data_IF_683074116889
#
_entry.id   IF_683074116889
#
_cell.length_a   1.000
_cell.length_b   1.000
_cell.length_c   1.000
_cell.angle_alpha   90.00
_cell.angle_beta   90.00
_cell.angle_gamma   90.00
#
_symmetry.space_group_name_H-M   'P 1'
#
loop_
_entity.id
_entity.type
_entity.pdbx_description
1 polymer ?
#
# COMPACT_ATOMS: atom_id res chain seq x y z
N UNK A 1 -11.28 -3.00 -25.34
CA UNK A 1 -9.97 -2.56 -24.13
C UNK A 1 -9.25 -3.31 -23.64
N UNK A 2 -9.02 -4.42 -23.76
CA UNK A 2 -8.38 -5.81 -23.00
C UNK A 2 -6.99 -5.39 -24.34
N UNK A 3 -7.69 -5.41 -25.52
CA UNK A 3 -6.44 -4.92 -26.32
C UNK A 3 -5.59 -3.61 -26.96
N UNK A 4 -5.97 -2.31 -25.97
CA UNK A 4 -5.53 -1.47 -26.33
C UNK A 4 -4.71 -1.27 -25.08
N UNK A 5 -4.46 -1.93 -24.40
CA UNK A 5 -4.20 -1.91 -23.06
C UNK A 5 -2.08 -2.21 -23.42
N UNK A 6 -2.44 -3.45 -24.13
CA UNK A 6 -0.70 -4.38 -24.60
C UNK A 6 -0.22 -3.31 -25.06
N UNK A 7 -0.66 -2.28 -25.75
CA UNK A 7 0.38 -1.39 -26.53
C UNK A 7 1.39 -0.55 -25.80
N UNK A 8 0.71 -0.15 -24.77
CA UNK A 8 1.50 1.22 -23.25
C UNK A 8 2.50 0.24 -22.78
N UNK A 9 4.08 0.27 -22.92
CA UNK A 9 5.04 -0.18 -22.72
C UNK A 9 5.22 0.23 -20.91
N UNK A 10 4.14 0.50 -20.61
CA UNK A 10 3.79 0.67 -18.74
C UNK A 10 3.88 -0.59 -18.29
N UNK A 11 4.96 -0.83 -17.45
CA UNK A 11 4.43 -2.45 -16.40
C UNK A 11 3.38 -2.04 -15.27
N UNK A 12 3.41 -1.00 -15.01
CA UNK A 12 2.25 -0.87 -14.09
C UNK A 12 1.30 -0.98 -14.36
N UNK A 13 0.44 -0.70 -16.06
CA UNK A 13 -0.77 -1.10 -16.21
C UNK A 13 -0.46 -2.66 -15.86
N UNK A 14 0.01 -3.08 -16.68
CA UNK A 14 0.22 -4.72 -16.83
C UNK A 14 -0.14 -5.46 -15.17
N UNK A 15 0.76 -4.94 -14.62
CA UNK A 15 0.78 -5.20 -12.52
C UNK A 15 -0.65 -5.40 -12.31
N UNK A 16 -1.31 -4.45 -12.55
CA UNK A 16 -2.72 -3.61 -12.22
C UNK A 16 -3.54 -4.17 -13.27
N UNK A 17 -3.54 -4.50 -14.03
CA UNK A 17 -4.85 -4.89 -14.98
C UNK A 17 -4.66 -6.85 -14.56
N UNK A 18 -3.63 -7.62 -14.35
CA UNK A 18 -3.89 -8.54 -13.93
C UNK A 18 -4.26 -9.26 -12.46
N UNK A 19 -3.91 -8.12 -11.85
CA UNK A 19 -4.52 -7.91 -10.05
C UNK A 19 -5.86 -7.89 -10.03
N UNK A 20 -6.83 -7.10 -11.37
CA UNK A 20 -8.18 -6.60 -11.23
C UNK A 20 -9.05 -8.17 -11.03
N UNK A 21 -9.27 -8.66 -11.90
CA UNK A 21 -10.35 -9.61 -12.10
C UNK A 21 -10.43 -10.35 -11.17
N UNK A 22 -9.80 -10.97 -10.26
CA UNK A 22 -10.47 -11.79 -9.21
C UNK A 22 -10.86 -11.00 -8.04
N UNK A 23 -10.32 -9.76 -7.79
CA UNK A 23 -10.74 -8.91 -6.07
C UNK A 23 -11.74 -8.35 -6.70
N UNK A 24 -12.27 -7.59 -8.05
CA UNK A 24 -13.29 -7.07 -8.40
C UNK A 24 -14.83 -7.91 -8.76
N UNK A 25 -14.32 -8.92 -9.21
CA UNK A 25 -15.46 -10.80 -9.21
C UNK A 25 -16.11 -10.35 -7.78
N UNK A 26 -15.55 -10.12 -6.65
CA UNK A 26 -15.66 -10.54 -5.25
C UNK A 26 -16.28 -9.49 -5.15
N UNK A 27 -16.26 -8.23 -5.15
CA UNK A 27 -16.50 -6.87 -5.18
C UNK A 27 -17.88 -6.47 -5.40
N UNK A 28 -17.94 -7.24 -6.89
CA UNK A 28 -19.09 -6.68 -7.49
C UNK A 28 -20.28 -7.93 -6.98
N UNK A 29 -19.87 -9.08 -6.45
CA UNK A 29 -20.90 -10.04 -6.33
C UNK A 29 -21.33 -9.96 -4.82
N UNK A 30 -20.57 -9.17 -3.73
CA UNK A 30 -20.81 -8.93 -2.25
C UNK A 30 -21.44 -7.43 -2.75
N UNK A 31 -21.23 -6.63 -2.93
CA UNK A 31 -22.07 -5.66 -3.31
C UNK A 31 -23.39 -5.64 -4.03
N UNK A 32 -23.47 -6.39 -4.93
CA UNK A 32 -24.75 -7.10 -5.42
C UNK A 32 -25.81 -7.56 -4.10
N UNK A 33 -25.04 -8.87 -3.02
CA UNK A 33 -25.68 -9.64 -2.23
C UNK A 33 -26.29 -8.39 -1.19
N UNK A 34 -25.18 -7.17 -0.85
CA UNK A 34 -25.79 -6.70 -0.36
C UNK A 34 -26.62 -5.69 -0.51
N UNK A 35 -26.88 -5.03 -1.46
CA UNK A 35 -27.80 -4.80 -2.20
C UNK A 35 -29.38 -5.00 -2.28
N UNK A 36 -29.33 -6.29 -2.64
CA UNK A 36 -30.20 -6.90 -2.80
C UNK A 36 -30.84 -7.30 -1.17
N UNK A 37 -29.75 -7.72 -0.38
CA UNK A 37 -30.36 -7.54 1.15
C UNK A 37 -30.95 -6.62 1.78
N UNK A 38 -30.57 -5.42 0.94
CA UNK A 38 -31.00 -3.88 1.81
C UNK A 38 -32.57 -3.90 1.82
N UNK A 39 -32.94 -4.15 0.03
CA UNK A 39 -34.47 -4.25 -0.54
C UNK A 39 -35.27 -5.09 0.36
N UNK A 40 -34.32 -6.22 0.48
CA UNK A 40 -34.95 -7.62 1.45
C UNK A 40 -35.62 -7.19 2.46
N UNK A 41 -34.84 -6.26 2.93
CA UNK A 41 -34.94 -5.78 4.90
C UNK A 41 -35.68 -4.68 4.77
N UNK A 42 -35.54 -3.42 3.67
CA UNK A 42 -36.93 -2.66 3.58
C UNK A 42 -38.41 -3.13 3.32
N UNK A 43 -38.46 -4.40 2.85
CA UNK A 43 -39.84 -5.18 2.38
C UNK A 43 -39.91 -5.76 3.42
N UNK A 44 -39.08 -6.63 4.79
CA UNK A 44 -39.59 -7.56 5.60
C UNK A 44 -39.67 -7.00 6.84
N UNK A 45 -38.40 -5.94 7.06
CA UNK A 45 -38.27 -5.47 8.38
C UNK A 45 -37.28 -6.07 9.34
N UNK A 46 -36.76 -7.71 8.36
CA UNK A 46 -35.60 -8.64 9.35
C UNK A 46 -34.73 -8.09 9.91
N UNK A 47 -34.42 -7.57 11.19
CA UNK A 47 -33.14 -7.12 11.48
C UNK A 47 -31.87 -8.07 12.13
N UNK A 48 -31.97 -9.39 11.36
CA UNK A 48 -31.10 -10.17 11.21
C UNK A 48 -29.98 -9.60 10.03
N UNK A 49 -30.46 -8.76 9.01
CA UNK A 49 -29.93 -8.37 8.14
C UNK A 49 -28.71 -7.22 8.35
N UNK A 50 -29.27 -6.60 9.70
CA UNK A 50 -28.11 -5.84 10.18
C UNK A 50 -26.73 -6.13 10.49
N UNK A 51 -26.67 -7.57 10.67
CA UNK A 51 -25.36 -8.39 11.28
C UNK A 51 -24.57 -8.66 9.90
N UNK A 52 -25.23 -8.25 8.49
CA UNK A 52 -24.55 -8.47 7.43
C UNK A 52 -23.42 -7.00 6.86
N UNK A 53 -24.06 -5.70 7.90
CA UNK A 53 -23.28 -4.68 7.56
C UNK A 53 -21.78 -5.34 7.75
N UNK A 54 -21.03 -4.92 9.04
CA UNK A 54 -20.23 -5.57 9.36
C UNK A 54 -19.03 -6.19 8.30
N UNK A 55 -19.99 -7.62 8.22
CA UNK A 55 -19.45 -8.84 7.55
C UNK A 55 -18.87 -8.07 5.65
N UNK A 56 -19.98 -7.66 5.34
CA UNK A 56 -19.69 -7.01 4.06
C UNK A 56 -18.40 -6.11 3.97
N UNK A 57 -18.33 -4.86 4.93
CA UNK A 57 -17.54 -4.17 4.79
C UNK A 57 -16.17 -4.98 5.55
N UNK A 58 -15.95 -5.85 6.00
CA UNK A 58 -14.85 -6.50 6.16
C UNK A 58 -14.51 -7.33 4.85
N UNK A 59 -15.29 -7.94 4.58
CA UNK A 59 -15.21 -8.37 2.70
C UNK A 59 -14.98 -7.70 1.91
N UNK A 60 -15.10 -6.46 1.99
CA UNK A 60 -14.63 -5.36 0.90
C UNK A 60 -13.47 -4.70 1.08
N UNK A 61 -12.99 -4.75 2.40
CA UNK A 61 -11.76 -4.19 2.93
C UNK A 61 -10.41 -5.23 2.44
N UNK A 62 -11.02 -6.58 3.04
CA UNK A 62 -10.06 -7.80 2.48
C UNK A 62 -9.96 -7.99 1.00
N UNK A 63 -10.71 -7.80 0.15
CA UNK A 63 -10.77 -7.59 -1.57
C UNK A 63 -10.10 -6.70 -1.76
N UNK A 64 -9.99 -5.57 -1.17
CA UNK A 64 -9.06 -4.36 -1.45
C UNK A 64 -7.93 -5.08 -1.77
N UNK A 65 -7.72 -4.99 -0.06
CA UNK A 65 -6.22 -5.44 0.90
C UNK A 65 -5.30 -6.83 -0.20
N UNK A 66 -6.03 -7.97 -0.84
CA UNK A 66 -5.55 -8.48 -1.59
C UNK A 66 -5.61 -8.25 -2.86
N UNK A 67 -6.45 -7.60 -3.35
CA UNK A 67 -5.47 -6.54 -4.81
C UNK A 67 -4.52 -5.97 -4.68
N UNK A 68 -4.46 -5.08 -3.82
CA UNK A 68 -3.39 -4.12 -3.29
C UNK A 68 -2.11 -5.38 -3.30
N UNK A 69 -2.32 -6.38 -2.17
CA UNK A 69 -0.94 -7.34 -2.10
C UNK A 69 -0.80 -8.05 -3.36
N UNK A 70 -1.79 -8.54 -4.35
CA UNK A 70 -1.30 -9.21 -5.72
C UNK A 70 -0.95 -7.91 -7.09
N UNK A 71 -1.45 -6.59 -6.68
CA UNK A 71 -0.49 -5.81 -7.14
C UNK A 71 1.22 -5.90 -7.15
N UNK A 72 1.00 -5.51 -5.41
CA UNK A 72 2.66 -5.22 -5.26
C UNK A 72 3.36 -6.40 -6.04
N UNK A 73 2.63 -7.79 -5.45
CA UNK A 73 3.41 -8.58 -5.85
C UNK A 73 3.79 -8.98 -7.90
N UNK A 74 2.80 -8.69 -8.40
CA UNK A 74 2.92 -8.52 -9.88
C UNK A 74 4.08 -7.54 -10.03
N UNK A 75 3.97 -6.34 -9.55
CA UNK A 75 5.13 -5.33 -9.57
C UNK A 75 6.39 -5.46 -9.51
N UNK A 76 6.44 -6.62 -8.67
CA UNK A 76 7.98 -6.71 -8.03
C UNK A 76 8.36 -7.89 -9.56
N UNK A 77 7.65 -8.67 -9.53
CA UNK A 77 8.11 -10.02 -10.67
C UNK A 77 8.07 -9.30 -12.09
N UNK A 78 7.52 -7.83 -12.25
CA UNK A 78 7.57 -7.48 -13.09
C UNK A 78 8.97 -7.08 -13.61
N UNK A 79 9.40 -6.00 -12.09
CA UNK A 79 10.39 -5.28 -12.32
C UNK A 79 11.81 -6.63 -12.34
N UNK A 80 11.86 -7.30 -11.81
CA UNK A 80 12.55 -8.63 -11.79
C UNK A 80 12.95 -8.90 -13.12
N UNK A 81 11.94 -9.15 -14.35
CA UNK A 81 12.25 -9.71 -15.28
C UNK A 81 12.65 -8.66 -16.03
N UNK A 82 12.72 -7.00 -15.85
CA UNK A 82 12.89 -6.08 -16.38
C UNK A 82 14.34 -6.05 -16.78
N UNK A 83 15.33 -6.51 -16.61
CA UNK A 83 17.01 -6.72 -16.38
C UNK A 83 17.52 -5.23 -16.21
N UNK A 84 16.56 -4.51 -15.56
CA UNK A 84 17.16 -3.02 -15.03
C UNK A 84 18.21 -3.51 -13.59
N UNK A 85 19.03 -2.79 -13.09
CA UNK A 85 20.11 -3.14 -12.14
C UNK A 85 19.50 -2.41 -11.14
N UNK A 86 18.60 -3.05 -10.69
CA UNK A 86 17.88 -3.52 -9.67
C UNK A 86 18.16 -4.37 -8.66
N UNK A 87 18.64 -4.03 -7.01
CA UNK A 87 19.14 -5.21 -6.82
C UNK A 87 18.19 -6.27 -6.07
N UNK A 88 17.95 -7.11 -5.93
CA UNK A 88 16.85 -8.34 -5.64
C UNK A 88 16.51 -7.91 -4.14
N UNK A 89 17.19 -8.06 -3.66
CA UNK A 89 16.51 -7.91 -2.08
C UNK A 89 16.36 -6.80 -1.82
N UNK A 90 16.99 -5.73 -2.20
CA UNK A 90 15.99 -4.45 -2.03
C UNK A 90 14.57 -4.15 -2.13
N UNK A 91 14.79 -4.61 -3.34
CA UNK A 91 13.43 -4.78 -4.05
C UNK A 91 12.34 -5.56 -2.79
N UNK A 92 12.59 -6.94 -2.70
CA UNK A 92 12.05 -7.86 -2.36
C UNK A 92 11.86 -7.06 -0.74
N UNK A 93 12.58 -6.27 -0.07
CA UNK A 93 12.79 -5.70 1.60
C UNK A 93 11.63 -4.69 0.95
N UNK A 94 11.35 -4.00 -0.18
CA UNK A 94 10.51 -2.83 -0.39
C UNK A 94 9.37 -3.59 0.07
N UNK A 95 9.10 -4.64 -0.53
CA UNK A 95 7.96 -5.46 -1.31
C UNK A 95 7.00 -5.68 -0.19
N UNK A 96 8.09 -6.62 0.53
CA UNK A 96 7.76 -6.61 1.90
C UNK A 96 7.01 -6.46 2.74
N UNK A 97 7.74 -5.14 3.31
CA UNK A 97 7.36 -3.58 4.07
C UNK A 97 5.84 -3.31 3.23
N UNK A 98 5.51 -2.84 2.27
CA UNK A 98 4.50 -2.30 1.81
C UNK A 98 3.47 -3.64 1.46
N UNK A 99 3.61 -5.08 1.48
CA UNK A 99 2.26 -6.09 2.06
C UNK A 99 2.22 -5.68 3.25
N UNK A 100 3.19 -5.82 4.06
CA UNK A 100 2.94 -6.00 5.75
C UNK A 100 1.98 -4.67 6.13
N UNK A 101 2.60 -3.29 5.69
CA UNK A 101 2.15 -2.07 5.83
C UNK A 101 0.26 -2.23 5.45
N UNK A 102 0.19 -2.77 4.27
CA UNK A 102 -1.34 -3.03 3.62
C UNK A 102 -1.81 -4.31 4.62
N UNK A 103 -1.67 -5.19 5.14
CA UNK A 103 -1.90 -6.16 6.09
C UNK A 103 -2.39 -5.44 7.13
N UNK A 104 -1.31 -4.84 7.83
CA UNK A 104 -1.70 -3.92 9.53
C UNK A 104 -2.90 -3.23 9.28
N UNK A 105 -2.86 -2.14 7.97
CA UNK A 105 -4.17 -1.68 7.94
C UNK A 105 -5.46 -1.88 7.44
N UNK A 106 -5.13 -3.06 6.74
CA UNK A 106 -6.93 -3.91 6.92
C UNK A 106 -7.17 -4.50 7.81
N UNK A 107 -6.25 -4.95 8.48
CA UNK A 107 -6.76 -5.63 10.12
C UNK A 107 -7.71 -4.52 10.76
N UNK A 108 -6.92 -3.56 10.92
CA UNK A 108 -7.07 -2.35 11.52
C UNK A 108 -8.65 -1.94 11.24
N UNK A 109 -8.56 -1.88 9.56
CA UNK A 109 -10.15 -1.11 9.00
C UNK A 109 -10.93 -2.43 9.48
N UNK A 110 -11.06 -3.55 9.33
CA UNK A 110 -11.85 -4.79 9.57
C UNK A 110 -12.32 -4.89 11.01
N UNK A 111 -11.24 -4.79 12.36
CA UNK A 111 -11.33 -4.16 13.40
C UNK A 111 -12.46 -3.25 13.60
N UNK A 112 -12.32 -2.48 13.36
CA UNK A 112 -13.00 -1.03 13.16
C UNK A 112 -14.38 -1.45 12.79
N UNK A 113 -14.71 -2.03 11.41
CA UNK A 113 -16.18 -2.41 11.10
C UNK A 113 -17.00 -3.15 11.20
N UNK A 114 -16.16 -4.09 12.52
CA UNK A 114 -16.88 -5.26 13.24
C UNK A 114 -17.28 -4.28 14.64
N UNK A 115 -16.28 -2.97 14.92
CA UNK A 115 -17.07 -2.43 16.02
C UNK A 115 -16.09 -2.60 17.10
N UNK A 116 -14.55 -2.97 17.06
CA UNK A 116 -13.93 -2.69 17.62
C UNK A 116 -13.24 -1.51 18.02
N UNK A 117 -13.15 -0.58 19.06
CA UNK A 117 -12.57 0.26 19.03
C UNK A 117 -10.92 0.19 19.04
N UNK A 118 -10.21 0.87 18.12
CA UNK A 118 -8.74 0.57 17.43
C UNK A 118 -8.44 2.09 17.74
N UNK A 119 -8.31 3.04 19.12
CA UNK A 119 -8.51 4.08 19.42
C UNK A 119 -6.72 3.91 20.21
N UNK A 120 -7.10 2.72 21.00
CA UNK A 120 -5.42 2.43 21.99
C UNK A 120 -4.57 1.45 21.16
N UNK A 121 -4.97 0.87 20.04
CA UNK A 121 -4.02 0.62 19.64
C UNK A 121 -3.00 1.53 18.01
N UNK A 122 -4.12 2.52 17.99
CA UNK A 122 -3.60 3.71 17.48
C UNK A 122 -2.68 4.64 18.23
N UNK A 123 -3.21 4.42 19.29
CA UNK A 123 -2.59 5.38 20.97
C UNK A 123 -0.88 4.85 20.70
N UNK A 124 -0.67 3.24 21.08
CA UNK A 124 0.43 2.84 21.27
C UNK A 124 1.06 2.69 19.61
N UNK A 125 0.41 2.86 18.39
CA UNK A 125 0.85 2.59 17.17
C UNK A 125 2.06 4.15 17.39
N UNK A 126 1.66 4.97 17.73
CA UNK A 126 1.61 6.42 17.69
C UNK A 126 3.36 6.39 18.25
N UNK A 127 2.79 5.93 19.97
CA UNK A 127 4.39 6.13 20.38
C UNK A 127 5.60 4.59 19.60
N UNK A 128 5.57 3.85 19.22
CA UNK A 128 6.24 2.92 18.75
C UNK A 128 6.62 4.08 17.21
N UNK A 129 5.91 4.36 16.55
CA UNK A 129 6.22 5.55 15.74
C UNK A 129 7.38 6.34 16.14
N UNK A 130 6.87 6.95 16.89
CA UNK A 130 8.04 7.87 17.26
C UNK A 130 9.75 7.45 17.72
N UNK A 131 9.23 6.39 18.41
CA UNK A 131 10.36 5.52 18.72
C UNK A 131 11.18 5.20 17.73
N UNK A 132 10.33 4.58 16.74
CA UNK A 132 11.12 4.11 15.28
C UNK A 132 11.87 5.19 14.67
N UNK A 133 11.25 6.52 14.63
CA UNK A 133 11.30 7.71 14.23
C UNK A 133 12.61 8.60 14.64
N UNK A 134 12.89 7.98 16.10
CA UNK A 134 14.07 8.54 16.81
C UNK A 134 15.50 7.91 16.18
N UNK A 135 14.92 6.30 16.15
CA UNK A 135 15.72 5.34 15.67
C UNK A 135 15.92 6.04 14.16
N UNK A 136 15.60 6.16 13.82
CA UNK A 136 15.75 6.61 12.05
C UNK A 136 16.46 7.96 11.86
N UNK A 137 16.32 8.75 12.75
CA UNK A 137 16.17 9.86 12.61
C UNK A 137 17.97 10.64 11.88
N UNK A 138 18.95 9.51 12.14
CA UNK A 138 20.29 9.86 10.94
C UNK A 138 19.93 9.23 9.19
N UNK A 139 19.36 8.47 9.64
CA UNK A 139 19.53 8.11 8.07
C UNK A 139 18.42 8.98 7.59
N UNK A 140 17.59 9.35 7.86
CA UNK A 140 16.55 10.58 7.66
C UNK A 140 17.24 11.60 7.43
N UNK A 141 17.90 12.32 8.38
CA UNK A 141 18.66 13.43 8.08
C UNK A 141 19.73 13.97 7.33
N UNK A 142 20.94 12.55 6.85
CA UNK A 142 21.69 12.05 5.66
C UNK A 142 20.73 11.91 4.85
N UNK A 143 19.52 11.46 4.31
CA UNK A 143 18.93 11.17 3.05
C UNK A 143 18.59 12.98 2.14
N UNK A 144 17.86 13.35 3.64
CA UNK A 144 17.48 14.97 2.91
C UNK A 144 18.78 16.20 2.40
N UNK A 145 19.95 15.20 3.89
CA UNK A 145 21.33 16.32 3.39
C UNK A 145 21.45 16.06 1.63
N UNK A 146 21.17 14.59 1.52
CA UNK A 146 21.37 14.64 0.00
C UNK A 146 20.63 14.88 -0.89
N UNK A 147 19.45 14.69 -0.62
CA UNK A 147 18.17 15.38 -1.44
C UNK A 147 18.60 16.93 -1.53
N UNK A 148 18.60 17.39 -0.69
CA UNK A 148 18.89 18.86 -0.46
C UNK A 148 20.23 19.62 -1.72
N UNK A 149 21.23 18.63 -1.70
CA UNK A 149 22.39 19.16 -2.32
C UNK A 149 21.83 18.69 -3.64
N UNK A 150 21.04 17.43 -3.98
CA UNK A 150 20.72 17.22 -5.29
C UNK A 150 19.87 18.28 -5.92
N UNK A 151 19.16 18.98 -5.16
CA UNK A 151 17.94 20.26 -5.58
C UNK A 151 19.07 20.92 -5.82
N UNK A 152 19.58 21.83 -4.94
CA UNK A 152 19.99 23.17 -4.90
C UNK A 152 21.43 23.02 -5.46
N UNK A 153 22.17 22.09 -5.82
CA UNK A 153 23.46 21.97 -6.49
C UNK A 153 24.61 23.55 -5.84
N UNK A 154 24.61 23.16 -4.67
CA UNK A 154 25.63 24.16 -4.26
C UNK A 154 27.14 23.75 -4.95
N UNK A 155 27.16 23.07 -5.07
CA UNK A 155 28.59 22.26 -6.06
C UNK A 155 28.03 20.98 -6.88
N UNK A 156 29.04 20.74 -7.94
CA UNK A 156 28.51 19.71 -8.63
C UNK A 156 30.39 18.26 -8.79
N UNK A 157 29.63 17.58 -9.87
CA UNK A 157 30.68 16.69 -9.77
C UNK A 157 31.79 16.96 -10.76
N UNK A 158 33.69 17.43 -9.62
CA UNK A 158 34.43 17.80 -10.58
C UNK A 158 34.72 19.06 -9.92
N UNK A 159 33.98 19.67 -8.73
CA UNK A 159 34.22 21.57 -8.16
C UNK A 159 35.76 20.75 -6.83
N UNK A 160 35.89 22.17 -6.76
CA UNK A 160 36.79 21.79 -5.53
C UNK A 160 36.30 22.69 -4.38
N UNK A 161 36.22 21.46 -3.68
CA UNK A 161 35.06 21.96 -2.25
C UNK A 161 36.32 22.17 -0.95
N UNK A 162 36.17 23.31 -0.37
CA UNK A 162 36.98 23.34 0.83
C UNK A 162 36.06 22.91 2.30
N UNK A 163 36.85 22.08 2.84
CA UNK A 163 35.96 21.52 4.30
C UNK A 163 36.27 22.09 5.42
N UNK A 164 36.49 22.72 6.32
CA UNK A 164 36.68 22.87 7.62
C UNK A 164 37.72 22.11 7.68
N UNK A 165 38.04 20.90 8.25
CA UNK A 165 38.25 19.73 8.26
C UNK A 165 39.30 18.71 7.56
N UNK A 166 39.08 19.30 5.96
CA UNK A 166 39.56 18.44 4.60
C UNK A 166 39.72 19.68 3.49
N UNK A 167 40.75 19.42 2.66
CA UNK A 167 40.78 19.66 1.57
C UNK A 167 40.44 18.40 0.52
N UNK A 168 39.18 17.93 -0.21
CA UNK A 168 38.99 17.39 -0.84
C UNK A 168 39.12 17.89 -2.70
#
# INVERSE_FOLDING_TARGET
>A
LAEKAIRTANKWDDAVLQSIPRPLSIIIWITGIAFASEIFHKATGAVILEAFIPLRDAIIIGSLAWFLVLTIQQAEKSYLKSGKDVDPTTLDAISKLARISVFITAILMILQAVGFSISGVLAFGGVGGIAVGFAAKDLLSNFFGGLFIYMDRPFAVGDWIRSPDREI
#
